data_IF_449054307805
#
_entry.id   IF_449054307805
#
_cell.length_a   1.000
_cell.length_b   1.000
_cell.length_c   1.000
_cell.angle_alpha   90.00
_cell.angle_beta   90.00
_cell.angle_gamma   90.00
#
_symmetry.space_group_name_H-M   'P 1'
#
loop_
_entity.id
_entity.type
_entity.pdbx_description
1 polymer ?
#
# COMPACT_ATOMS: atom_id res chain seq x y z
N UNK A 1 18.31 -34.62 -11.94
CA UNK A 1 17.05 -34.89 -11.32
C UNK A 1 16.28 -35.30 -11.93
N UNK A 2 14.82 -35.92 -11.70
CA UNK A 2 13.98 -36.21 -12.37
C UNK A 2 12.73 -35.20 -12.17
N UNK A 3 12.00 -34.74 -12.87
CA UNK A 3 10.79 -34.39 -13.04
C UNK A 3 10.15 -35.03 -12.13
N UNK A 4 10.08 -34.55 -10.73
CA UNK A 4 8.55 -35.62 -9.83
C UNK A 4 7.75 -34.57 -10.13
N UNK A 5 6.42 -34.73 -10.28
CA UNK A 5 5.26 -34.40 -9.91
C UNK A 5 4.92 -34.39 -9.05
N UNK A 6 3.99 -33.92 -8.03
CA UNK A 6 3.19 -34.34 -6.58
C UNK A 6 1.81 -34.15 -7.30
N UNK A 7 0.94 -35.18 -7.44
CA UNK A 7 -0.22 -35.17 -7.38
C UNK A 7 -1.45 -34.73 -6.19
N UNK A 8 -2.08 -33.77 -5.34
CA UNK A 8 -2.19 -33.38 -4.07
C UNK A 8 -1.95 -31.78 -3.98
N UNK A 9 -2.93 -31.64 -2.91
CA UNK A 9 -3.26 -30.20 -2.73
C UNK A 9 -1.60 -29.45 -2.18
N UNK A 10 -1.38 -28.19 -2.63
CA UNK A 10 -0.22 -27.38 -2.20
C UNK A 10 0.20 -27.53 -0.65
N UNK A 11 -0.77 -27.59 0.25
CA UNK A 11 -0.87 -27.53 1.73
C UNK A 11 -0.37 -29.18 1.85
N UNK A 12 -1.11 -30.17 1.65
CA UNK A 12 -0.29 -31.61 1.72
C UNK A 12 0.86 -31.65 0.95
N UNK A 13 1.63 -31.37 0.09
CA UNK A 13 2.30 -30.81 -0.88
C UNK A 13 3.89 -30.09 0.41
N UNK A 14 3.34 -28.93 1.28
CA UNK A 14 4.08 -28.77 2.36
C UNK A 14 4.09 -29.25 3.51
N UNK A 15 2.80 -29.96 3.75
CA UNK A 15 2.76 -31.00 5.16
C UNK A 15 4.40 -32.21 4.94
N UNK A 16 4.12 -33.18 3.59
CA UNK A 16 4.65 -34.31 3.26
C UNK A 16 6.21 -34.27 3.21
N UNK A 17 7.04 -33.54 2.39
CA UNK A 17 8.46 -33.07 1.91
C UNK A 17 9.26 -32.95 3.35
N UNK A 18 9.12 -32.81 4.03
CA UNK A 18 10.07 -32.25 5.22
C UNK A 18 11.16 -31.09 4.87
N UNK A 19 12.47 -30.64 5.71
CA UNK A 19 13.43 -29.30 5.33
C UNK A 19 13.84 -29.17 3.63
N UNK A 20 14.19 -30.51 3.09
CA UNK A 20 14.49 -30.60 1.66
C UNK A 20 13.76 -30.72 0.82
N UNK A 21 13.16 -29.44 0.68
CA UNK A 21 12.32 -29.37 -0.55
C UNK A 21 12.65 -28.18 -1.71
N UNK A 22 12.79 -28.71 -2.72
CA UNK A 22 13.68 -27.48 -3.70
C UNK A 22 13.19 -27.08 -4.58
N UNK A 23 11.54 -26.52 -4.94
CA UNK A 23 10.98 -25.59 -5.58
C UNK A 23 9.45 -26.05 -5.77
N UNK A 24 8.51 -25.28 -5.54
CA UNK A 24 7.26 -25.61 -6.37
C UNK A 24 6.36 -24.45 -6.82
N UNK A 25 5.92 -24.73 -8.19
CA UNK A 25 4.86 -23.38 -8.50
C UNK A 25 3.35 -24.16 -9.02
N UNK A 26 2.66 -23.40 -8.23
CA UNK A 26 1.02 -24.02 -8.52
C UNK A 26 0.96 -22.70 -9.25
N UNK A 27 0.51 -23.73 -10.34
CA UNK A 27 -0.41 -22.96 -11.70
C UNK A 27 -1.71 -23.45 -11.85
N UNK A 28 -3.00 -22.64 -11.46
CA UNK A 28 -4.13 -22.50 -11.98
C UNK A 28 -5.16 -23.95 -11.79
N UNK A 29 -4.17 -24.66 -11.25
CA UNK A 29 -4.50 -26.94 -11.19
C UNK A 29 -3.83 -26.71 -9.98
N UNK A 30 -4.43 -27.52 -9.14
CA UNK A 30 -3.94 -28.08 -7.75
C UNK A 30 -2.57 -29.13 -8.21
N UNK A 31 -1.98 -28.75 -9.10
CA UNK A 31 -0.96 -29.63 -9.28
C UNK A 31 0.61 -28.97 -8.56
N UNK A 32 1.06 -29.87 -7.73
CA UNK A 32 2.92 -29.25 -7.78
C UNK A 32 4.00 -30.20 -8.30
N UNK A 33 4.00 -29.24 -9.50
CA UNK A 33 5.56 -30.13 -10.57
C UNK A 33 6.85 -29.37 -9.99
N UNK A 34 7.65 -30.15 -9.57
CA UNK A 34 9.01 -29.28 -9.30
C UNK A 34 9.79 -29.26 -10.43
N UNK A 35 10.16 -28.45 -10.64
CA UNK A 35 10.94 -27.50 -12.11
C UNK A 35 11.90 -26.92 -11.94
N UNK A 36 13.31 -26.69 -12.41
CA UNK A 36 14.69 -25.57 -12.40
C UNK A 36 13.79 -23.98 -13.40
N UNK A 37 12.96 -24.37 -14.21
CA UNK A 37 12.48 -23.60 -15.02
C UNK A 37 11.20 -23.73 -15.86
N UNK A 38 10.63 -22.59 -15.09
CA UNK A 38 9.00 -22.72 -16.03
C UNK A 38 8.66 -22.12 -16.93
N UNK A 39 8.41 -22.48 -18.12
CA UNK A 39 7.78 -21.81 -19.77
C UNK A 39 6.53 -21.69 -19.56
N UNK A 40 5.71 -21.03 -18.75
CA UNK A 40 4.40 -20.06 -19.40
C UNK A 40 4.27 -19.38 -20.85
N UNK A 41 5.28 -18.72 -21.57
CA UNK A 41 5.06 -17.76 -22.45
C UNK A 41 4.27 -18.68 -23.51
N UNK A 42 3.35 -20.00 -23.56
CA UNK A 42 2.46 -20.07 -24.57
C UNK A 42 1.27 -20.65 -24.17
N UNK A 43 1.22 -20.37 -23.46
CA UNK A 43 -0.16 -20.16 -22.12
C UNK A 43 -0.83 -18.70 -22.92
N UNK A 44 -2.35 -18.35 -23.15
CA UNK A 44 -2.92 -17.03 -22.97
C UNK A 44 -3.21 -16.75 -22.03
N UNK A 45 -2.12 -16.34 -20.89
CA UNK A 45 -3.01 -15.90 -19.56
C UNK A 45 -3.07 -14.36 -19.52
N UNK A 46 -4.12 -13.80 -18.75
CA UNK A 46 -3.94 -12.44 -18.93
C UNK A 46 -3.94 -12.10 -17.45
N UNK A 47 -4.24 -12.65 -16.32
CA UNK A 47 -3.87 -12.68 -14.63
C UNK A 47 -3.64 -13.94 -14.44
N UNK A 48 -2.53 -13.60 -13.50
CA UNK A 48 -1.75 -14.70 -13.16
C UNK A 48 -1.14 -14.99 -11.38
N UNK A 49 -1.67 -15.97 -10.83
CA UNK A 49 -1.65 -15.93 -9.55
C UNK A 49 -0.37 -17.16 -9.02
N UNK A 50 0.90 -17.04 -9.09
CA UNK A 50 1.45 -17.99 -8.57
C UNK A 50 1.79 -17.81 -7.00
N UNK A 51 1.59 -19.60 -6.90
CA UNK A 51 2.08 -19.96 -4.75
C UNK A 51 3.59 -20.34 -5.36
N UNK A 52 4.22 -19.59 -4.74
CA UNK A 52 5.96 -20.02 -4.86
C UNK A 52 5.71 -20.57 -3.44
N UNK A 53 7.05 -21.82 -3.26
CA UNK A 53 8.45 -22.40 -2.38
C UNK A 53 9.37 -22.97 -3.26
N UNK A 54 10.42 -22.19 -2.20
CA UNK A 54 11.43 -23.02 -2.79
C UNK A 54 12.41 -22.66 -2.15
N UNK A 55 13.65 -23.48 -1.02
CA UNK A 55 15.36 -23.44 -0.78
C UNK A 55 16.39 -23.38 -1.91
N UNK A 56 15.82 -23.40 -3.51
CA UNK A 56 16.96 -23.39 -4.29
C UNK A 56 16.51 -22.54 -5.00
N UNK A 57 17.30 -21.44 -6.28
CA UNK A 57 17.42 -20.57 -7.44
C UNK A 57 16.40 -21.35 -8.25
N UNK A 58 15.40 -20.86 -9.47
CA UNK A 58 14.86 -21.47 -10.02
C UNK A 58 14.50 -19.93 -10.96
N UNK A 59 13.61 -20.71 -12.20
CA UNK A 59 13.17 -19.47 -13.20
C UNK A 59 11.89 -19.72 -13.67
N UNK A 60 11.40 -18.66 -13.66
CA UNK A 60 9.66 -19.17 -14.45
C UNK A 60 9.69 -17.60 -16.02
N UNK A 61 9.65 -17.72 -17.00
CA UNK A 61 9.03 -17.37 -17.92
C UNK A 61 7.41 -17.03 -17.90
N UNK A 62 7.13 -16.02 -17.61
CA UNK A 62 5.92 -15.54 -17.83
C UNK A 62 5.38 -15.50 -18.68
N UNK A 63 3.71 -15.84 -18.65
CA UNK A 63 2.94 -15.49 -20.61
C UNK A 63 2.96 -14.23 -21.02
N UNK A 64 2.73 -14.69 -22.10
CA UNK A 64 3.34 -13.08 -23.22
C UNK A 64 1.93 -12.81 -23.20
N UNK A 65 1.34 -12.79 -22.62
CA UNK A 65 0.01 -11.94 -22.84
C UNK A 65 -0.55 -11.48 -20.99
N UNK A 66 0.50 -11.68 -20.27
CA UNK A 66 0.04 -11.40 -19.44
C UNK A 66 0.15 -9.76 -18.96
N UNK A 67 -0.92 -9.47 -18.32
CA UNK A 67 -1.27 -8.33 -17.37
C UNK A 67 -0.84 -8.15 -16.55
N UNK A 68 -1.35 -8.82 -15.50
CA UNK A 68 -1.08 -8.90 -13.89
C UNK A 68 -0.92 -10.06 -13.44
N UNK A 69 0.18 -9.98 -12.52
CA UNK A 69 1.01 -10.79 -11.54
C UNK A 69 0.94 -10.62 -10.37
N UNK A 70 0.21 -11.84 -9.79
CA UNK A 70 0.13 -12.13 -8.01
C UNK A 70 0.83 -13.02 -7.90
N UNK A 71 1.80 -12.97 -6.43
CA UNK A 71 2.96 -13.52 -6.09
C UNK A 71 2.44 -13.91 -4.90
N UNK A 72 1.84 -14.98 -4.76
CA UNK A 72 2.06 -15.40 -2.79
C UNK A 72 2.87 -16.40 -2.64
N UNK A 73 3.71 -16.39 -1.32
CA UNK A 73 4.41 -16.89 -1.08
C UNK A 73 4.30 -17.58 -0.02
N UNK A 74 4.70 -19.35 0.46
CA UNK A 74 4.04 -19.89 1.20
C UNK A 74 5.40 -20.51 1.99
N UNK A 75 5.41 -19.91 3.63
CA UNK A 75 6.65 -20.49 4.06
C UNK A 75 6.57 -20.29 5.67
N UNK A 76 6.83 -21.73 6.00
CA UNK A 76 6.58 -22.11 7.53
C UNK A 76 8.27 -22.01 8.07
N UNK A 77 9.34 -22.18 7.78
CA UNK A 77 10.37 -21.83 8.55
C UNK A 77 11.62 -22.55 7.64
N UNK A 78 13.14 -21.70 7.24
CA UNK A 78 13.77 -21.42 6.10
C UNK A 78 14.26 -19.88 4.81
N UNK A 79 15.19 -20.42 4.33
CA UNK A 79 15.26 -19.32 3.49
C UNK A 79 14.64 -18.80 2.35
N UNK A 80 13.81 -18.03 1.80
CA UNK A 80 13.14 -17.55 0.88
C UNK A 80 14.33 -17.05 -0.33
N UNK A 81 13.62 -18.07 -1.19
CA UNK A 81 14.46 -17.89 -2.70
C UNK A 81 13.20 -17.78 -3.46
N UNK A 82 13.45 -16.25 -4.22
CA UNK A 82 12.22 -16.01 -4.81
C UNK A 82 12.85 -16.03 -6.40
N UNK A 83 11.85 -16.71 -7.19
CA UNK A 83 12.41 -17.18 -8.60
C UNK A 83 12.86 -15.90 -9.59
N UNK A 84 13.74 -16.41 -10.39
CA UNK A 84 13.90 -15.29 -11.47
C UNK A 84 12.52 -15.13 -12.40
N UNK A 85 12.40 -13.94 -12.73
CA UNK A 85 11.23 -13.70 -13.26
C UNK A 85 11.36 -13.64 -14.80
N UNK A 86 11.10 -14.39 -15.62
CA UNK A 86 11.23 -13.44 -17.00
C UNK A 86 10.01 -12.66 -17.88
N UNK A 87 9.43 -11.34 -17.23
CA UNK A 87 8.27 -10.84 -17.82
C UNK A 87 7.94 -10.95 -19.70
N UNK A 88 6.65 -10.84 -19.81
CA UNK A 88 6.60 -9.97 -20.98
C UNK A 88 7.08 -8.40 -21.50
N UNK A 89 7.61 -9.21 -22.87
CA UNK A 89 8.10 -7.51 -23.40
C UNK A 89 7.16 -6.30 -23.20
N UNK A 90 5.95 -6.66 -23.61
CA UNK A 90 4.99 -5.26 -23.22
C UNK A 90 3.78 -5.90 -22.84
N UNK A 91 2.75 -4.85 -22.52
CA UNK A 91 1.29 -5.04 -22.02
C UNK A 91 1.08 -5.08 -20.54
N UNK A 92 2.64 -5.78 -19.71
CA UNK A 92 2.15 -6.09 -18.64
C UNK A 92 2.40 -4.59 -17.32
N UNK A 93 1.17 -4.82 -16.04
CA UNK A 93 0.99 -3.29 -16.16
C UNK A 93 0.86 -3.41 -14.15
N UNK A 94 0.85 -4.63 -13.45
CA UNK A 94 0.36 -4.86 -12.62
C UNK A 94 1.16 -5.69 -11.66
N UNK A 95 1.74 -5.60 -10.81
CA UNK A 95 2.28 -6.87 -9.55
C UNK A 95 1.74 -6.36 -8.37
N UNK A 96 1.18 -7.84 -7.61
CA UNK A 96 1.12 -7.81 -6.49
C UNK A 96 1.87 -8.68 -5.11
N UNK A 97 2.28 -8.37 -4.67
CA UNK A 97 2.67 -9.39 -3.77
C UNK A 97 2.03 -9.07 -2.05
N UNK A 98 1.93 -10.66 -2.14
CA UNK A 98 0.50 -11.10 -1.25
C UNK A 98 0.98 -11.87 -0.04
N UNK A 99 0.76 -11.82 1.06
CA UNK A 99 1.35 -12.80 1.95
C UNK A 99 2.92 -13.25 2.32
N UNK A 100 3.81 -12.52 1.56
CA UNK A 100 5.05 -12.46 1.49
C UNK A 100 5.59 -12.09 3.03
N UNK A 101 6.09 -13.02 3.66
CA UNK A 101 6.44 -12.43 5.14
C UNK A 101 7.98 -13.28 5.39
N UNK A 102 9.23 -12.72 5.41
CA UNK A 102 10.51 -13.10 5.23
C UNK A 102 11.22 -12.04 6.64
N UNK A 103 11.81 -12.69 7.16
CA UNK A 103 12.93 -12.12 8.07
C UNK A 103 13.98 -11.51 7.49
N UNK A 104 14.44 -12.32 6.73
CA UNK A 104 15.78 -12.08 5.83
C UNK A 104 14.98 -11.05 4.53
N UNK A 105 15.62 -9.90 4.14
CA UNK A 105 15.21 -8.91 2.86
C UNK A 105 14.76 -9.99 1.75
N UNK A 106 14.27 -9.32 1.38
CA UNK A 106 13.53 -10.15 -0.26
C UNK A 106 13.62 -9.55 -1.45
N UNK A 107 14.48 -9.81 -2.29
CA UNK A 107 15.07 -8.59 -3.74
C UNK A 107 14.10 -9.29 -4.44
N UNK A 108 13.61 -8.44 -5.14
CA UNK A 108 12.60 -8.74 -6.28
C UNK A 108 12.98 -7.89 -7.52
N UNK A 109 13.47 -8.08 -8.85
CA UNK A 109 13.37 -7.48 -10.13
C UNK A 109 12.19 -7.46 -10.99
N UNK A 110 11.91 -6.07 -11.09
CA UNK A 110 10.40 -5.68 -11.69
C UNK A 110 10.72 -5.24 -12.78
N UNK A 111 9.77 -5.12 -13.83
CA UNK A 111 9.95 -4.74 -15.08
C UNK A 111 10.21 -3.03 -15.09
N UNK A 112 11.11 -2.65 -16.13
CA UNK A 112 11.10 -0.95 -15.89
C UNK A 112 9.96 0.16 -15.76
N UNK A 113 8.61 -0.50 -16.63
CA UNK A 113 7.50 0.06 -16.74
C UNK A 113 6.37 -0.75 -16.02
N UNK A 114 5.52 -0.31 -14.76
CA UNK A 114 4.98 -1.36 -14.04
C UNK A 114 3.93 0.02 -13.68
N UNK A 115 2.43 -0.27 -14.29
CA UNK A 115 1.78 1.12 -14.00
C UNK A 115 0.95 0.70 -12.36
N UNK A 116 1.33 -0.18 -11.71
CA UNK A 116 0.67 -0.61 -10.37
C UNK A 116 1.68 -1.50 -9.61
N UNK A 117 1.50 -1.23 -8.48
CA UNK A 117 2.61 -2.07 -7.41
C UNK A 117 1.73 -1.79 -6.02
N UNK A 118 0.82 -3.17 -5.52
CA UNK A 118 0.71 -3.32 -4.42
C UNK A 118 1.42 -4.46 -3.23
N UNK A 119 1.57 -4.11 -2.19
CA UNK A 119 2.03 -5.08 -1.27
C UNK A 119 1.17 -5.41 -0.07
N UNK A 120 0.49 -6.44 0.03
CA UNK A 120 -0.27 -7.04 0.70
C UNK A 120 -0.08 -8.10 1.83
N UNK A 121 -0.55 -7.63 3.29
CA UNK A 121 -0.20 -8.12 4.52
C UNK A 121 1.25 -9.08 4.44
N UNK A 122 2.37 -8.28 3.75
CA UNK A 122 4.06 -8.60 3.34
C UNK A 122 5.10 -7.75 3.75
N UNK A 123 5.82 -8.92 4.18
CA UNK A 123 6.99 -7.85 5.25
C UNK A 123 8.64 -8.06 4.61
N UNK A 124 8.93 -7.44 4.51
CA UNK A 124 10.27 -7.26 4.39
C UNK A 124 10.87 -7.44 2.88
N UNK A 125 10.10 -6.74 1.75
CA UNK A 125 9.84 -7.09 0.84
C UNK A 125 10.73 -5.84 -0.33
N UNK A 126 11.88 -6.06 -1.18
CA UNK A 126 12.50 -4.86 -2.24
C UNK A 126 12.48 -5.17 -3.97
N UNK A 127 11.31 -4.45 -4.21
CA UNK A 127 11.14 -4.40 -5.90
C UNK A 127 12.53 -3.51 -6.24
N UNK A 128 13.53 -3.84 -7.32
CA UNK A 128 14.50 -3.71 -7.51
C UNK A 128 14.40 -3.20 -9.23
N UNK A 129 14.37 -2.38 -9.62
CA UNK A 129 14.81 -1.44 -11.21
C UNK A 129 15.79 -0.10 -11.01
N UNK A 130 16.49 -0.27 -11.89
CA UNK A 130 17.07 1.49 -11.75
C UNK A 130 16.49 2.32 -12.45
N UNK A 131 15.29 2.07 -13.16
CA UNK A 131 14.53 2.85 -14.40
C UNK A 131 12.74 2.73 -14.02
N UNK A 132 12.49 2.49 -12.72
CA UNK A 132 11.12 2.24 -12.79
C UNK A 132 10.27 3.18 -12.76
N UNK A 133 9.15 3.48 -13.62
CA UNK A 133 8.37 4.66 -13.50
C UNK A 133 6.80 3.32 -12.66
N UNK A 134 6.14 4.07 -11.59
CA UNK A 134 5.14 3.76 -10.94
C UNK A 134 3.87 4.53 -11.07
N UNK A 135 2.83 4.18 -11.39
CA UNK A 135 1.75 5.48 -11.10
C UNK A 135 1.46 5.56 -9.81
N UNK A 136 0.97 4.23 -9.46
CA UNK A 136 -0.15 3.73 -8.54
C UNK A 136 0.97 2.71 -7.46
N UNK A 137 0.87 3.78 -5.85
CA UNK A 137 1.15 2.13 -4.79
C UNK A 137 -0.16 1.89 -4.27
N UNK A 138 -0.25 0.85 -3.70
CA UNK A 138 -0.94 -0.08 -2.75
C UNK A 138 -0.31 -0.67 -1.45
N UNK A 139 -0.34 -0.39 -0.17
CA UNK A 139 -0.06 -0.43 0.90
C UNK A 139 -0.95 -1.33 2.08
N UNK A 140 -1.17 -2.69 2.13
CA UNK A 140 -2.22 -3.37 3.30
C UNK A 140 -1.46 -3.44 4.17
N UNK A 141 -1.46 -3.51 5.53
CA UNK A 141 -1.00 -4.44 6.40
C UNK A 141 0.84 -4.88 6.46
N UNK A 142 1.94 -4.42 5.79
CA UNK A 142 2.53 -4.57 4.90
C UNK A 142 4.15 -3.66 5.68
N UNK A 143 4.60 -4.20 6.15
CA UNK A 143 6.14 -3.77 6.38
C UNK A 143 7.43 -4.01 6.37
N UNK A 144 8.22 -3.06 6.23
CA UNK A 144 9.59 -2.96 5.51
C UNK A 144 9.83 -3.14 4.23
N UNK A 145 8.74 -2.63 3.18
CA UNK A 145 8.75 -2.95 2.05
C UNK A 145 9.51 -2.08 1.44
N UNK A 146 9.77 -1.95 0.27
CA UNK A 146 10.87 -0.65 -0.31
C UNK A 146 11.13 -0.87 -2.44
N UNK A 147 10.70 0.09 -2.90
CA UNK A 147 11.15 0.18 -4.09
C UNK A 147 12.49 0.75 -4.45
N UNK A 148 13.56 0.65 -4.58
CA UNK A 148 14.42 0.97 -5.26
C UNK A 148 14.63 1.01 -6.38
N UNK A 149 14.46 2.74 -7.15
CA UNK A 149 14.52 3.03 -8.15
C UNK A 149 14.77 4.98 -8.71
N UNK A 150 15.55 5.04 -9.19
CA UNK A 150 15.98 6.39 -9.72
C UNK A 150 14.74 7.25 -10.06
N UNK A 151 13.64 6.89 -10.21
CA UNK A 151 12.55 7.60 -10.67
C UNK A 151 11.88 7.87 -9.80
N UNK A 152 11.31 6.59 -9.30
CA UNK A 152 10.44 5.86 -8.26
C UNK A 152 10.92 5.74 -6.82
N UNK A 153 10.41 6.26 -5.56
CA UNK A 153 10.90 5.60 -4.56
C UNK A 153 9.77 5.36 -3.66
N UNK A 154 10.12 3.95 -2.92
CA UNK A 154 9.48 3.92 -1.08
C UNK A 154 10.40 3.32 -0.74
N UNK A 155 10.11 4.36 1.14
CA UNK A 155 11.50 3.06 1.82
C UNK A 155 10.22 3.35 2.96
N UNK A 156 10.04 2.24 3.26
CA UNK A 156 9.19 1.84 4.54
C UNK A 156 9.79 1.43 5.79
N UNK A 157 10.34 1.86 6.86
CA UNK A 157 10.62 1.69 7.93
C UNK A 157 9.50 1.46 9.02
N UNK A 158 9.87 0.80 10.24
CA UNK A 158 9.02 0.36 11.24
C UNK A 158 8.28 2.10 12.17
N UNK A 159 8.84 3.22 11.74
CA UNK A 159 8.54 4.37 12.14
C UNK A 159 8.06 5.30 11.16
N UNK A 160 8.36 5.26 9.79
CA UNK A 160 8.42 6.00 9.09
C UNK A 160 8.05 5.59 7.50
N UNK A 161 7.03 6.25 6.55
CA UNK A 161 6.98 6.33 4.96
C UNK A 161 7.60 7.45 4.06
N UNK A 162 8.32 7.08 3.64
CA UNK A 162 9.04 7.99 2.46
C UNK A 162 7.97 7.52 1.07
N UNK A 163 8.25 8.34 0.30
CA UNK A 163 7.46 8.31 -0.98
C UNK A 163 7.84 9.45 -1.71
N UNK A 164 7.93 8.78 -3.31
CA UNK A 164 8.73 10.07 -4.25
C UNK A 164 8.75 9.38 -5.61
N UNK A 165 7.92 10.80 -6.27
CA UNK A 165 7.52 10.41 -7.61
C UNK A 165 6.30 9.24 -7.56
N UNK A 166 5.42 8.87 -7.00
CA UNK A 166 4.73 8.44 -7.25
C UNK A 166 3.03 9.15 -7.09
N UNK A 167 2.15 9.10 -8.04
CA UNK A 167 0.70 9.85 -8.63
C UNK A 167 -0.04 9.85 -7.29
N UNK A 168 -0.39 8.20 -7.30
CA UNK A 168 -1.26 7.65 -6.36
C UNK A 168 -1.18 7.11 -5.42
N UNK A 169 -1.09 7.10 -4.07
CA UNK A 169 -1.02 5.82 -2.87
C UNK A 169 -2.19 5.97 -2.31
N UNK A 170 -2.16 4.42 -1.89
CA UNK A 170 -3.37 4.04 -1.17
C UNK A 170 -2.34 3.35 -0.11
N UNK A 171 -3.24 3.63 1.48
CA UNK A 171 -2.36 2.89 2.36
C UNK A 171 -3.64 2.34 3.17
N UNK A 172 -3.84 1.16 3.77
CA UNK A 172 -4.85 0.08 4.56
C UNK A 172 -3.94 -0.37 5.99
N UNK A 173 -4.56 0.04 6.82
CA UNK A 173 -3.68 0.04 8.04
C UNK A 173 -2.32 -0.44 8.33
N UNK A 174 -1.81 0.63 8.08
CA UNK A 174 -0.14 0.89 8.21
C UNK A 174 -0.02 1.04 10.10
N UNK A 175 0.46 0.53 10.80
CA UNK A 175 0.86 0.98 12.39
C UNK A 175 2.60 2.10 11.78
N UNK A 176 2.08 3.07 11.28
CA UNK A 176 3.83 4.39 11.10
C UNK A 176 2.41 5.65 11.62
N UNK A 177 3.28 6.34 12.39
CA UNK A 177 3.57 7.76 12.72
C UNK A 177 3.78 8.87 11.35
N UNK A 178 4.50 8.99 10.88
CA UNK A 178 4.79 9.57 10.26
C UNK A 178 5.07 8.91 8.55
N UNK A 179 4.21 10.14 7.50
CA UNK A 179 4.19 9.91 6.08
C UNK A 179 5.14 11.25 5.77
N UNK A 180 6.41 11.24 4.85
CA UNK A 180 6.43 11.78 4.08
C UNK A 180 6.31 11.67 2.74
N UNK A 181 6.40 12.69 2.01
CA UNK A 181 5.85 12.57 0.33
C UNK A 181 6.50 13.91 -0.63
N UNK A 182 6.92 13.00 -1.52
CA UNK A 182 7.79 13.62 -2.15
C UNK A 182 6.90 14.06 -3.64
N UNK A 183 6.67 14.89 -4.26
CA UNK A 183 5.65 14.97 -5.58
C UNK A 183 4.82 13.50 -6.18
N UNK A 184 3.85 13.68 -4.68
CA UNK A 184 2.47 12.72 -4.77
C UNK A 184 1.41 13.26 -5.17
N UNK A 185 0.86 13.35 -5.85
CA UNK A 185 -0.19 14.18 -6.00
C UNK A 185 -2.01 13.66 -4.83
N UNK A 186 -2.01 12.18 -4.87
CA UNK A 186 -3.43 12.11 -4.05
C UNK A 186 -2.65 10.78 -3.55
N UNK A 187 -3.15 11.04 -2.02
CA UNK A 187 -2.27 9.81 -0.99
C UNK A 187 -4.19 9.54 -0.13
N UNK A 188 -4.23 7.82 -0.19
CA UNK A 188 -5.81 7.77 0.88
C UNK A 188 -5.02 6.98 1.82
N UNK A 189 -5.46 7.29 3.03
CA UNK A 189 -4.52 6.68 4.68
C UNK A 189 -5.59 5.98 5.36
N UNK A 190 -5.93 5.14 5.58
CA UNK A 190 -6.09 4.03 6.82
C UNK A 190 -5.34 3.92 7.38
N UNK A 191 -5.51 4.67 8.77
CA UNK A 191 -4.67 3.80 10.17
C UNK A 191 -5.63 4.15 11.02
N UNK A 192 -5.22 3.04 12.25
CA UNK A 192 -5.20 2.77 13.55
C UNK A 192 -4.78 3.88 14.81
N UNK A 193 -4.09 4.79 13.98
CA UNK A 193 -3.35 5.85 14.83
C UNK A 193 -3.84 7.37 14.60
N UNK A 194 -4.72 8.03 15.64
CA UNK A 194 -5.12 8.75 15.64
C UNK A 194 -4.64 10.09 14.89
N UNK A 195 -3.17 10.49 15.58
CA UNK A 195 -2.52 11.37 14.85
C UNK A 195 -1.26 10.81 14.18
N UNK A 196 -1.25 11.47 13.22
CA UNK A 196 -0.09 11.14 12.26
C UNK A 196 0.29 12.15 11.56
N UNK A 197 1.77 12.58 11.84
CA UNK A 197 2.59 13.54 10.82
C UNK A 197 2.14 13.32 9.45
N UNK A 198 2.37 14.36 8.49
CA UNK A 198 2.28 14.24 7.40
C UNK A 198 3.26 15.49 6.77
N UNK A 199 4.38 14.88 6.36
CA UNK A 199 5.59 16.27 5.53
C UNK A 199 5.19 16.03 3.80
N UNK A 200 4.99 17.14 3.29
CA UNK A 200 4.94 17.37 2.19
C UNK A 200 4.96 19.04 1.81
N UNK A 201 5.55 18.85 0.67
CA UNK A 201 5.43 20.23 0.12
C UNK A 201 4.12 20.66 -0.67
N UNK A 202 3.48 19.50 -0.90
CA UNK A 202 2.62 19.63 -2.18
C UNK A 202 1.57 18.21 -2.61
N UNK A 203 0.46 18.43 -2.52
CA UNK A 203 -0.43 17.26 -2.57
C UNK A 203 -1.77 17.90 -2.52
N UNK A 204 -2.19 17.12 -3.94
CA UNK A 204 -3.39 17.73 -4.53
C UNK A 204 -4.71 17.44 -3.50
N UNK A 205 -4.59 15.72 -3.18
CA UNK A 205 -5.80 15.36 -2.75
C UNK A 205 -5.65 14.31 -1.19
N UNK A 206 -5.99 14.45 -0.32
CA UNK A 206 -5.76 13.64 0.98
C UNK A 206 -6.67 13.05 1.37
N UNK A 207 -6.77 12.28 1.12
CA UNK A 207 -8.41 10.82 2.46
C UNK A 207 -7.53 10.46 3.21
N UNK A 208 -8.13 11.10 4.70
CA UNK A 208 -7.56 10.27 5.61
C UNK A 208 -8.65 9.44 6.44
N UNK A 209 -8.35 8.04 6.88
CA UNK A 209 -9.66 7.11 7.54
C UNK A 209 -9.39 6.85 8.68
N UNK A 210 -9.58 7.10 9.72
CA UNK A 210 -9.38 6.27 11.06
C UNK A 210 -10.04 4.74 11.45
N UNK A 211 -9.49 3.89 11.26
CA UNK A 211 -9.69 2.95 11.79
C UNK A 211 -9.66 2.24 13.27
N UNK A 212 -10.88 2.09 13.62
CA UNK A 212 -11.02 2.09 15.13
C UNK A 212 -11.31 0.53 15.47
N UNK A 213 -11.29 -0.58 14.60
CA UNK A 213 -11.42 -1.97 14.60
C UNK A 213 -10.68 -2.60 15.45
N UNK A 214 -9.43 -1.85 15.82
CA UNK A 214 -8.36 -2.72 16.57
C UNK A 214 -8.41 -1.54 18.03
N UNK A 215 -9.04 -0.94 18.45
CA UNK A 215 -9.51 -0.45 19.65
C UNK A 215 -10.76 -1.02 20.63
N UNK A 216 -10.28 -2.38 21.34
CA UNK A 216 -10.57 -2.74 22.35
C UNK A 216 -11.73 -2.13 23.37
N UNK A 217 -11.26 -0.92 23.75
CA UNK A 217 -11.65 -0.20 24.22
C UNK A 217 -11.88 1.28 24.06
N UNK A 218 -13.63 1.10 23.32
CA UNK A 218 -14.14 2.70 22.77
C UNK A 218 -14.12 3.70 24.15
N UNK A 219 -13.98 3.42 25.60
CA UNK A 219 -14.15 4.46 26.69
C UNK A 219 -12.59 5.39 26.68
N UNK A 220 -11.42 5.13 25.88
CA UNK A 220 -10.82 6.60 26.59
C UNK A 220 -9.96 6.45 25.15
N UNK A 221 -10.66 7.14 23.77
CA UNK A 221 -10.19 8.09 22.26
C UNK A 221 -10.27 9.23 23.00
N UNK A 222 -8.20 9.33 23.30
CA UNK A 222 -7.73 10.60 23.27
C UNK A 222 -8.04 11.73 22.95
N UNK A 223 -8.05 12.94 23.00
CA UNK A 223 -7.81 14.09 22.78
C UNK A 223 -7.03 14.58 21.43
N UNK A 224 -7.29 14.42 20.06
CA UNK A 224 -6.49 14.20 19.07
C UNK A 224 -5.79 15.80 18.32
N UNK A 225 -4.66 15.64 18.12
CA UNK A 225 -4.48 16.90 17.63
C UNK A 225 -3.77 17.07 16.26
N UNK A 226 -4.62 17.40 14.79
CA UNK A 226 -3.59 17.58 13.49
C UNK A 226 -3.18 18.40 13.20
N UNK A 227 -1.87 19.18 12.92
CA UNK A 227 -1.59 20.30 12.31
C UNK A 227 -0.98 20.38 10.59
N UNK A 228 -2.42 20.40 9.79
CA UNK A 228 -2.31 20.36 8.13
C UNK A 228 -1.68 21.41 7.93
N UNK A 229 -1.45 22.87 8.65
CA UNK A 229 -0.66 23.91 7.93
C UNK A 229 0.02 24.13 6.99
N UNK A 230 1.01 23.77 7.24
CA UNK A 230 2.59 23.92 6.23
C UNK A 230 2.15 22.73 4.62
N UNK A 231 0.77 22.47 4.64
CA UNK A 231 0.50 21.72 3.11
C UNK A 231 -0.08 22.63 2.57
N UNK A 232 0.24 22.19 0.84
CA UNK A 232 -0.52 22.82 0.14
C UNK A 232 -1.52 21.96 -0.60
N UNK A 233 -2.75 21.83 0.16
CA UNK A 233 -3.83 20.87 -0.31
C UNK A 233 -4.73 21.33 -0.93
N UNK A 234 -5.42 20.66 -2.18
CA UNK A 234 -7.25 21.07 -3.22
C UNK A 234 -8.14 20.89 -2.02
N UNK A 235 -7.91 18.97 -1.93
CA UNK A 235 -8.99 18.11 -1.41
C UNK A 235 -9.19 17.50 -0.36
N UNK A 236 -9.54 17.65 1.25
CA UNK A 236 -9.19 16.69 1.97
C UNK A 236 -10.76 16.33 2.42
N UNK A 237 -10.83 14.77 2.59
CA UNK A 237 -11.91 13.90 3.23
C UNK A 237 -10.83 13.48 4.52
N UNK A 238 -12.02 13.68 5.12
CA UNK A 238 -11.85 13.04 6.75
C UNK A 238 -12.87 11.90 7.35
N UNK A 239 -12.92 10.68 7.53
CA UNK A 239 -13.52 9.88 8.05
C UNK A 239 -13.53 9.00 9.12
N UNK A 240 -14.07 8.89 9.90
CA UNK A 240 -14.16 7.85 11.08
C UNK A 240 -13.45 8.96 12.22
N UNK A 241 -13.04 9.68 12.52
CA UNK A 241 -12.50 10.44 13.25
C UNK A 241 -13.53 10.60 14.15
N UNK A 242 -12.88 10.98 15.79
CA UNK A 242 -13.75 11.10 17.02
C UNK A 242 -12.87 11.87 18.06
N UNK A 243 -13.57 13.17 18.89
CA UNK A 243 -12.94 13.90 19.57
C UNK A 243 -11.43 14.71 19.13
N UNK A 244 -11.42 14.66 17.65
CA UNK A 244 -10.22 15.14 17.21
C UNK A 244 -10.69 16.75 16.82
N UNK A 245 -9.25 17.44 16.72
CA UNK A 245 -9.31 18.55 16.23
C UNK A 245 -7.71 18.65 15.00
N UNK A 246 -8.13 19.45 13.82
CA UNK A 246 -7.78 19.57 12.60
C UNK A 246 -7.44 21.09 12.52
N UNK A 247 -6.40 21.37 12.37
CA UNK A 247 -5.82 23.25 11.96
C UNK A 247 -5.33 22.64 9.94
N UNK A 248 -6.39 23.24 9.37
CA UNK A 248 -6.60 23.29 7.94
C UNK A 248 -5.61 23.82 7.13
N UNK A 249 -5.09 23.38 6.29
CA UNK A 249 -4.35 24.00 5.21
C UNK A 249 -5.21 25.59 4.24
N UNK A 250 -4.29 26.75 3.73
CA UNK A 250 -5.26 27.99 3.73
C UNK A 250 -5.65 27.56 2.35
N UNK A 251 -4.69 26.93 1.67
CA UNK A 251 -5.33 26.48 0.09
C UNK A 251 -6.67 25.62 0.19
N UNK A 252 -7.42 24.72 0.81
CA UNK A 252 -8.22 24.03 0.65
C UNK A 252 -9.43 25.08 0.18
N UNK A 253 -9.76 23.80 -0.99
CA UNK A 253 -11.02 24.20 -1.45
C UNK A 253 -12.27 23.01 -1.24
N UNK A 254 -11.89 21.81 -0.86
CA UNK A 254 -12.83 20.61 -0.52
C UNK A 254 -12.67 20.01 0.50
N UNK A 255 -13.64 19.67 1.26
CA UNK A 255 -13.57 19.23 2.35
C UNK A 255 -15.11 18.78 2.40
N UNK A 256 -14.87 17.09 2.96
CA UNK A 256 -15.69 16.35 3.18
C UNK A 256 -15.29 15.34 4.66
N UNK A 257 -16.58 15.27 5.07
CA UNK A 257 -16.43 14.87 6.22
C UNK A 257 -17.78 13.56 6.54
N UNK A 258 -17.00 12.86 7.22
CA UNK A 258 -17.74 11.45 6.62
C UNK A 258 -17.45 10.08 8.13
N UNK A 259 -18.74 9.91 8.61
CA UNK A 259 -18.67 9.18 9.99
C UNK A 259 -17.43 9.98 11.31
N UNK A 260 -17.87 11.03 11.34
CA UNK A 260 -16.90 11.71 12.25
C UNK A 260 -17.72 12.25 13.75
N UNK A 261 -17.40 12.23 14.85
CA UNK A 261 -18.33 12.97 16.38
C UNK A 261 -16.92 13.45 16.90
N UNK A 262 -17.61 14.75 17.08
CA UNK A 262 -17.05 16.07 17.96
C UNK A 262 -15.52 16.36 17.39
N UNK A 263 -16.18 16.86 15.71
CA UNK A 263 -14.70 17.51 15.33
C UNK A 263 -14.63 18.65 15.40
N UNK A 264 -13.29 19.13 15.89
CA UNK A 264 -12.99 20.89 15.69
C UNK A 264 -11.93 21.32 14.52
N UNK A 265 -12.63 21.98 13.88
CA UNK A 265 -11.51 22.39 12.66
C UNK A 265 -11.10 23.95 12.50
N UNK A 266 -10.08 24.39 12.24
CA UNK A 266 -9.48 25.56 12.28
C UNK A 266 -8.08 26.37 11.22
N UNK A 267 -8.60 27.10 10.89
CA UNK A 267 -7.49 27.77 10.39
C UNK A 267 -6.92 28.93 10.88
N UNK A 268 -5.66 29.13 10.66
CA UNK A 268 -4.75 30.06 11.22
C UNK A 268 -5.01 31.73 10.27
N UNK A 269 -4.85 31.84 9.15
CA UNK A 269 -4.67 32.43 8.31
C UNK A 269 -5.91 32.77 7.39
N UNK A 270 -7.41 31.80 8.17
CA UNK A 270 -8.29 31.80 6.53
C UNK A 270 -7.90 31.12 5.27
N UNK A 271 -8.87 30.64 4.15
CA UNK A 271 -9.14 30.03 3.23
C UNK A 271 -8.60 31.00 2.02
N UNK A 272 -7.58 30.65 1.71
CA UNK A 272 -7.51 31.59 0.00
C UNK A 272 -8.37 31.26 -1.01
N UNK A 273 -9.56 30.42 -0.84
CA UNK A 273 -10.05 29.61 -1.55
C UNK A 273 -12.01 29.50 -0.91
N UNK A 274 -12.83 29.86 -1.84
CA UNK A 274 -13.83 28.87 -1.26
C UNK A 274 -13.93 27.88 -0.85
N UNK A 275 -14.32 27.38 0.63
CA UNK A 275 -14.55 26.66 1.00
C UNK A 275 -15.57 25.24 0.74
N UNK A 276 -16.23 24.73 -0.58
CA UNK A 276 -17.01 23.70 -0.43
C UNK A 276 -16.82 22.44 0.63
N UNK A 277 -17.88 22.18 1.70
CA UNK A 277 -18.08 21.32 2.03
C UNK A 277 -19.24 20.54 2.13
N UNK A 278 -18.83 19.03 2.76
CA UNK A 278 -19.87 17.84 2.59
C UNK A 278 -19.91 16.75 3.49
N UNK A 279 -20.46 16.71 4.11
CA UNK A 279 -20.77 15.85 5.67
C UNK A 279 -21.46 14.39 4.90
N UNK A 280 -21.46 13.89 5.79
CA UNK A 280 -22.28 12.59 5.38
C UNK A 280 -22.44 11.78 7.10
N UNK A 281 -23.61 11.10 7.95
CA UNK A 281 -23.58 10.62 9.16
C UNK A 281 -22.79 11.08 10.21
N UNK A 282 -22.13 12.51 10.44
CA UNK A 282 -21.76 12.73 11.15
C UNK A 282 -22.88 13.93 12.51
N UNK A 283 -22.26 13.22 13.98
CA UNK A 283 -22.90 13.90 14.94
C UNK A 283 -22.56 15.23 14.90
N UNK A 284 -21.35 15.94 15.75
CA UNK A 284 -21.07 17.20 15.74
C UNK A 284 -19.70 17.71 15.03
N UNK A 285 -19.86 18.67 13.97
CA UNK A 285 -18.54 19.51 13.41
C UNK A 285 -18.52 20.73 13.55
N UNK A 286 -17.41 21.27 14.08
CA UNK A 286 -17.78 22.82 14.45
C UNK A 286 -16.56 23.22 13.87
N UNK A 287 -16.63 24.15 12.71
CA UNK A 287 -15.19 25.04 11.71
C UNK A 287 -15.38 26.35 12.51
N UNK A 288 -14.39 26.35 13.47
CA UNK A 288 -14.07 27.54 13.61
C UNK A 288 -12.45 28.56 12.88
N UNK A 289 -13.63 29.33 11.96
CA UNK A 289 -12.54 30.00 11.29
C UNK A 289 -13.04 31.72 12.41
N UNK A 290 -11.54 31.75 12.46
CA UNK A 290 -10.92 33.09 13.35
C UNK A 290 -10.71 34.26 12.45
N UNK A 291 -11.24 33.98 11.03
CA UNK A 291 -11.43 35.23 10.07
C UNK A 291 -12.98 35.56 9.32
N UNK A 292 -13.82 35.14 10.25
CA UNK A 292 -15.13 35.42 9.86
C UNK A 292 -15.29 36.50 10.05
N UNK A 293 -15.86 37.51 9.22
CA UNK A 293 -15.73 39.21 9.37
C UNK A 293 -16.88 39.22 10.49
N UNK A 294 -16.81 39.24 11.52
CA UNK A 294 -17.56 39.85 12.71
C UNK A 294 -18.72 40.13 12.64
N UNK A 295 -19.42 40.48 11.01
CA UNK A 295 -20.73 41.08 10.89
C UNK A 295 -21.35 40.55 9.55
N UNK A 296 -21.31 38.96 9.72
CA UNK A 296 -22.19 38.79 8.33
C UNK A 296 -23.73 38.21 9.19
N UNK A 297 -24.80 38.46 9.15
CA UNK A 297 -26.11 38.38 9.77
C UNK A 297 -26.40 36.61 8.93
N UNK A 298 -25.80 36.44 8.35
CA UNK A 298 -25.75 34.68 7.92
C UNK A 298 -24.62 33.80 8.61
#
# INVERSE_FOLDING_TARGET
MDNESFEGSFDEYCKNKGKDKPYCVVFETDIVQMKKEWDFSFIPTIELTLRLFGNYPYSIILPKTLVKLTIEMWHEDGQIIIPQFIYPETGFKEITFSSLQSKDQVEIPVPQTVNSISFLSSYNVVCINELLHINSLEVTESNKCCIQSKHSQLIMSDNEVFIKNINEFICFALSTDNYQFDTVKMASITTPNQSIHIGSNHIDSLSLAFDASDISDTNNIESTHMDLTELTLNSLELTGYENSSFILPNTLSTLTISYCKSLWLSTLTGFENELDVSTECCEKCMLNNSLLPSDSPY
#
